data_IF_501413620289
#
_entry.id   IF_501413620289
#
_cell.length_a   1.000
_cell.length_b   1.000
_cell.length_c   1.000
_cell.angle_alpha   90.00
_cell.angle_beta   90.00
_cell.angle_gamma   90.00
#
_symmetry.space_group_name_H-M   'P 1'
#
loop_
_entity.id
_entity.type
_entity.pdbx_description
1 polymer ?
#
# COMPACT_ATOMS: atom_id res chain seq x y z
N UNK A 1 13.23 -45.72 47.81
CA UNK A 1 11.95 -45.69 47.57
C UNK A 1 11.30 -44.22 47.94
N UNK A 2 12.17 -42.80 48.29
CA UNK A 2 11.69 -41.91 48.15
C UNK A 2 11.94 -41.30 47.01
N UNK A 3 12.67 -41.51 46.02
CA UNK A 3 13.05 -40.43 45.03
C UNK A 3 12.35 -40.35 43.73
N UNK A 4 11.24 -40.25 43.37
CA UNK A 4 9.95 -39.90 42.60
C UNK A 4 9.44 -38.77 42.71
N UNK A 5 9.76 -38.02 44.16
CA UNK A 5 9.12 -36.84 44.22
C UNK A 5 9.66 -35.51 43.48
N UNK A 6 10.62 -35.69 43.15
CA UNK A 6 11.63 -34.61 42.71
C UNK A 6 11.27 -34.09 41.44
N UNK A 7 10.15 -34.44 40.68
CA UNK A 7 10.40 -34.02 39.41
C UNK A 7 9.21 -33.17 38.92
N UNK A 8 8.24 -33.07 39.92
CA UNK A 8 6.51 -32.02 39.69
C UNK A 8 7.40 -30.35 39.93
N UNK A 9 8.18 -30.40 40.52
CA UNK A 9 8.69 -28.19 40.76
C UNK A 9 9.14 -27.55 39.68
N UNK A 10 9.49 -28.96 38.81
CA UNK A 10 10.74 -28.17 37.48
C UNK A 10 9.68 -27.31 36.05
N UNK A 11 8.80 -28.47 36.19
CA UNK A 11 7.80 -28.29 35.25
C UNK A 11 7.45 -27.16 35.38
N UNK A 12 6.73 -26.23 36.60
CA UNK A 12 6.23 -25.28 37.16
C UNK A 12 7.54 -24.33 36.62
N UNK A 13 8.63 -24.30 37.19
CA UNK A 13 9.87 -23.06 36.77
C UNK A 13 10.01 -22.80 35.31
N UNK A 14 9.61 -23.74 34.55
CA UNK A 14 9.62 -23.68 33.16
C UNK A 14 8.61 -22.67 32.29
N UNK A 15 7.36 -22.58 32.77
CA UNK A 15 6.17 -21.96 32.65
C UNK A 15 5.91 -20.35 33.22
N UNK A 16 6.79 -20.08 34.32
CA UNK A 16 7.45 -18.92 34.81
C UNK A 16 8.62 -18.31 34.05
N UNK A 17 9.48 -18.89 33.69
CA UNK A 17 10.95 -18.32 33.57
C UNK A 17 10.29 -18.40 31.65
N UNK A 18 9.79 -18.56 31.26
CA UNK A 18 8.99 -18.35 29.35
C UNK A 18 8.03 -16.67 29.86
N UNK A 19 7.00 -17.29 30.87
CA UNK A 19 6.45 -15.84 31.11
C UNK A 19 7.65 -14.73 31.32
N UNK A 20 8.30 -14.68 32.16
CA UNK A 20 9.14 -13.82 32.12
C UNK A 20 10.21 -13.46 30.83
N UNK A 21 10.39 -14.18 30.19
CA UNK A 21 11.34 -14.40 29.23
C UNK A 21 10.16 -13.27 28.04
N UNK A 22 9.25 -13.42 27.81
CA UNK A 22 8.56 -12.78 26.88
C UNK A 22 8.12 -11.46 27.55
N UNK A 23 7.97 -11.15 28.69
CA UNK A 23 8.16 -9.70 29.45
C UNK A 23 9.63 -8.76 28.53
N UNK A 24 10.63 -9.73 28.88
CA UNK A 24 11.80 -8.86 28.61
C UNK A 24 11.95 -8.97 26.72
N UNK A 25 11.67 -9.81 26.09
CA UNK A 25 12.02 -9.78 24.79
C UNK A 25 11.35 -8.78 23.76
N UNK A 26 11.10 -7.33 24.29
CA UNK A 26 10.09 -6.49 23.69
C UNK A 26 9.17 -7.24 22.82
N UNK A 27 8.41 -6.11 22.85
CA UNK A 27 6.96 -6.55 21.64
C UNK A 27 7.36 -6.97 20.45
N UNK A 28 7.19 -8.08 20.00
CA UNK A 28 7.43 -7.99 18.69
C UNK A 28 6.12 -8.61 18.25
N UNK A 29 5.91 -6.75 17.42
CA UNK A 29 4.80 -6.69 16.80
C UNK A 29 4.64 -7.19 15.30
N UNK A 30 3.98 -8.21 15.57
CA UNK A 30 3.50 -9.13 14.44
C UNK A 30 3.03 -8.33 13.25
N UNK A 31 3.39 -7.95 12.46
CA UNK A 31 3.19 -7.41 10.95
C UNK A 31 2.40 -8.18 10.35
N UNK A 32 0.97 -7.62 9.75
CA UNK A 32 0.74 -8.28 8.14
C UNK A 32 0.87 -7.85 7.33
N UNK A 33 1.15 -8.86 6.41
CA UNK A 33 1.85 -8.20 4.86
C UNK A 33 1.10 -9.33 4.10
N UNK A 34 1.29 -8.69 2.74
CA UNK A 34 0.56 -9.41 1.51
C UNK A 34 1.47 -10.39 0.77
N UNK A 35 1.31 -11.57 0.70
CA UNK A 35 1.93 -12.12 0.08
C UNK A 35 1.53 -13.48 -1.40
N UNK A 36 2.29 -13.75 -2.15
CA UNK A 36 1.41 -14.85 -3.26
C UNK A 36 1.52 -15.86 -2.53
N UNK A 37 -0.54 -16.25 -2.90
CA UNK A 37 -0.44 -17.81 -2.82
C UNK A 37 -0.03 -18.16 -3.88
N UNK A 38 0.18 -18.60 -4.94
CA UNK A 38 1.44 -18.80 -6.39
C UNK A 38 2.12 -18.20 -6.79
N UNK A 39 3.10 -19.18 -7.69
CA UNK A 39 3.65 -18.03 -8.36
C UNK A 39 2.81 -17.35 -9.68
N UNK A 40 3.63 -15.78 -10.09
CA UNK A 40 2.79 -14.85 -10.69
C UNK A 40 3.75 -14.74 -11.87
N UNK A 41 3.53 -15.25 -13.24
CA UNK A 41 4.64 -14.35 -14.26
C UNK A 41 4.69 -13.01 -14.53
N UNK A 42 5.35 -12.56 -14.84
CA UNK A 42 5.38 -10.72 -15.39
C UNK A 42 4.86 -10.70 -16.39
N UNK A 43 3.51 -9.06 -16.32
CA UNK A 43 2.68 -8.69 -16.86
C UNK A 43 1.14 -9.83 -16.63
N UNK A 44 1.36 -10.55 -15.92
CA UNK A 44 0.42 -10.74 -15.05
C UNK A 44 -0.27 -10.22 -13.97
N UNK A 45 -1.99 -9.94 -14.18
CA UNK A 45 -2.46 -9.06 -13.19
C UNK A 45 -2.88 -9.38 -12.23
N UNK A 46 -2.92 -9.38 -10.83
CA UNK A 46 -3.01 -9.98 -9.94
C UNK A 46 -4.89 -9.94 -9.43
N UNK A 47 -5.45 -11.51 -8.87
CA UNK A 47 -6.34 -10.97 -8.44
C UNK A 47 -6.39 -11.37 -7.01
N UNK A 48 -7.91 -11.67 -6.18
CA UNK A 48 -8.03 -11.71 -4.93
C UNK A 48 -7.37 -13.35 -4.72
N UNK A 49 -7.71 -14.14 -5.69
CA UNK A 49 -7.02 -15.24 -5.45
C UNK A 49 -5.68 -15.86 -5.28
N UNK A 50 -4.95 -14.64 -5.87
CA UNK A 50 -3.18 -14.52 -5.79
C UNK A 50 -2.57 -14.22 -4.90
N UNK A 51 -3.36 -13.64 -3.71
CA UNK A 51 -2.87 -12.92 -2.63
C UNK A 51 -3.58 -13.24 -1.24
N UNK A 52 -2.64 -13.91 -0.50
CA UNK A 52 -2.66 -13.97 1.02
C UNK A 52 -1.99 -13.44 2.04
N UNK A 53 -2.88 -12.91 3.43
CA UNK A 53 -2.30 -12.29 4.75
C UNK A 53 -1.81 -13.17 4.94
N UNK A 54 0.17 -13.30 5.51
CA UNK A 54 0.85 -13.76 6.26
C UNK A 54 1.26 -12.83 6.97
N UNK A 55 1.25 -12.79 8.63
CA UNK A 55 1.93 -12.53 9.91
C UNK A 55 3.49 -12.81 9.64
N UNK A 56 3.99 -11.97 10.01
CA UNK A 56 5.74 -11.96 10.03
C UNK A 56 6.33 -11.13 10.83
N UNK A 57 7.20 -11.69 11.90
CA UNK A 57 8.07 -11.10 12.39
C UNK A 57 9.27 -10.38 11.90
N UNK A 58 9.11 -9.12 11.21
CA UNK A 58 10.47 -8.28 10.40
C UNK A 58 10.23 -7.17 10.77
N UNK A 59 10.90 -6.26 11.32
CA UNK A 59 11.40 -5.22 11.35
C UNK A 59 11.63 -4.19 10.02
N UNK A 60 11.94 -4.65 9.33
CA UNK A 60 12.78 -4.02 8.80
C UNK A 60 12.15 -4.20 6.88
N UNK A 61 11.09 -4.50 6.61
CA UNK A 61 10.39 -4.17 5.48
C UNK A 61 9.61 -3.02 5.54
N UNK A 62 10.05 -2.61 4.33
CA UNK A 62 9.73 -1.24 4.01
C UNK A 62 9.01 -1.30 2.59
N UNK A 63 7.74 -0.68 2.03
CA UNK A 63 7.24 -0.32 1.04
C UNK A 63 6.13 -2.00 0.41
N UNK A 64 5.82 -2.61 1.44
CA UNK A 64 5.10 -3.67 1.54
C UNK A 64 3.23 -3.10 1.76
N UNK A 65 2.30 -4.09 1.38
CA UNK A 65 1.13 -4.01 0.89
C UNK A 65 0.17 -4.71 2.02
N UNK A 66 -1.07 -4.14 3.02
CA UNK A 66 -1.46 -4.72 3.66
C UNK A 66 -2.80 -5.24 3.63
N UNK A 67 -3.37 -4.39 2.53
CA UNK A 67 -4.86 -4.95 1.97
C UNK A 67 -4.62 -5.39 0.37
N UNK A 68 -5.84 -5.79 0.27
CA UNK A 68 -5.83 -6.77 -1.07
C UNK A 68 -6.00 -5.72 -2.55
N UNK A 69 -7.17 -5.24 -2.05
CA UNK A 69 -7.36 -3.89 -2.63
C UNK A 69 -6.88 -3.07 -3.40
N UNK A 70 -5.67 -2.91 -2.29
CA UNK A 70 -4.07 -2.00 -3.24
C UNK A 70 -3.45 -2.90 -3.79
N UNK A 71 -3.51 -3.79 -4.27
CA UNK A 71 -2.78 -4.84 -5.01
C UNK A 71 -3.49 -5.43 -6.44
N UNK A 72 -4.83 -5.81 -6.04
CA UNK A 72 -5.91 -6.94 -7.19
C UNK A 72 -6.16 -5.46 -8.46
N UNK A 73 -5.97 -6.29 -9.31
CA UNK A 73 -5.90 -5.48 -10.54
C UNK A 73 -4.52 -4.73 -10.91
N UNK A 74 -3.77 -4.90 -10.08
CA UNK A 74 -2.41 -4.53 -10.70
C UNK A 74 -1.58 -5.29 -11.26
N UNK A 75 -0.55 -4.82 -12.34
CA UNK A 75 0.27 -5.68 -13.33
C UNK A 75 1.54 -5.84 -12.41
N UNK A 76 2.00 -7.00 -12.92
CA UNK A 76 3.16 -7.84 -11.93
C UNK A 76 4.47 -7.30 -13.15
N UNK A 77 5.77 -6.39 -12.21
CA UNK A 77 6.76 -5.97 -13.37
C UNK A 77 7.40 -7.22 -13.69
N UNK A 78 7.87 -8.53 -12.90
CA UNK A 78 8.53 -9.12 -12.88
C UNK A 78 8.05 -10.49 -12.26
N UNK A 79 8.50 -11.44 -12.89
CA UNK A 79 7.88 -13.24 -12.70
C UNK A 79 8.54 -13.47 -10.80
N UNK A 80 7.47 -13.30 -9.82
CA UNK A 80 7.60 -13.64 -8.32
C UNK A 80 6.67 -15.46 -8.08
N UNK A 81 7.62 -15.60 -7.03
CA UNK A 81 7.48 -16.95 -6.60
C UNK A 81 6.20 -17.24 -5.45
N UNK A 82 5.54 -18.30 -5.42
CA UNK A 82 4.48 -18.28 -3.95
C UNK A 82 5.38 -17.73 -2.91
N UNK A 83 4.26 -17.70 -2.01
CA UNK A 83 4.67 -16.65 -0.85
C UNK A 83 5.76 -15.83 -0.88
N UNK A 84 6.17 -15.41 -2.19
CA UNK A 84 7.11 -14.10 -1.33
C UNK A 84 6.02 -12.99 -1.42
N UNK A 85 6.92 -11.67 -0.44
CA UNK A 85 5.84 -10.83 -0.28
C UNK A 85 5.78 -9.77 -0.94
N UNK A 86 4.29 -9.37 -1.34
CA UNK A 86 4.35 -8.03 -2.20
C UNK A 86 4.81 -6.81 -1.85
N UNK A 87 6.11 -6.14 -2.42
CA UNK A 87 6.17 -5.15 -2.46
C UNK A 87 5.83 -4.18 -3.63
N UNK A 88 6.12 -2.69 -3.02
CA UNK A 88 5.79 -1.66 -4.44
C UNK A 88 6.70 -2.08 -5.77
N UNK A 89 7.77 -2.30 -5.39
CA UNK A 89 8.60 -2.57 -6.69
C UNK A 89 8.18 -3.62 -7.74
N UNK A 90 7.46 -4.88 -7.00
CA UNK A 90 7.37 -5.68 -8.01
C UNK A 90 5.94 -5.44 -8.38
N UNK A 91 5.30 -3.89 -8.64
CA UNK A 91 4.22 -4.27 -9.22
C UNK A 91 4.09 -2.41 -10.04
N UNK A 92 3.44 -2.72 -11.19
CA UNK A 92 3.25 -1.18 -11.91
C UNK A 92 2.53 -0.57 -11.26
N UNK A 93 3.00 1.14 -11.62
CA UNK A 93 2.14 2.15 -11.03
C UNK A 93 1.24 2.32 -11.55
N UNK A 94 0.11 1.93 -10.86
CA UNK A 94 -1.50 2.41 -11.18
C UNK A 94 -1.90 3.76 -11.14
N UNK A 95 -1.55 4.22 -12.08
CA UNK A 95 -2.09 5.72 -12.41
C UNK A 95 -3.41 6.31 -12.09
N UNK A 96 -4.02 7.02 -11.42
CA UNK A 96 -5.35 8.26 -11.19
C UNK A 96 -5.08 8.34 -12.13
N UNK A 97 -4.17 9.38 -12.68
CA UNK A 97 -5.00 10.23 -13.81
C UNK A 97 -3.61 9.92 -14.68
N UNK A 98 -3.74 10.27 -16.21
CA UNK A 98 -2.76 9.21 -17.52
C UNK A 98 -2.75 10.95 -18.32
N UNK A 99 -1.40 10.52 -18.26
CA UNK A 99 -1.03 12.02 -19.81
C UNK A 99 -2.51 11.86 -21.07
N UNK A 100 -2.48 13.13 -20.91
CA UNK A 100 -3.42 13.18 -21.80
C UNK A 100 -5.04 13.03 -22.06
N UNK A 101 -5.31 12.65 -20.63
CA UNK A 101 -6.49 12.72 -20.22
C UNK A 101 -7.60 13.34 -19.78
N UNK A 102 -8.84 14.13 -20.35
CA UNK A 102 -9.28 15.01 -20.07
C UNK A 102 -10.23 14.52 -18.05
N UNK A 103 -9.45 15.90 -17.69
CA UNK A 103 -9.78 16.16 -16.93
C UNK A 103 -10.83 17.30 -15.90
N UNK A 104 -11.24 17.76 -14.61
CA UNK A 104 -12.15 18.77 -13.92
C UNK A 104 -11.04 19.40 -13.44
N UNK A 105 -10.91 21.15 -13.91
CA UNK A 105 -10.35 21.78 -12.88
C UNK A 105 -11.01 22.42 -11.91
N UNK A 106 -10.85 22.17 -10.80
CA UNK A 106 -11.94 22.88 -9.94
C UNK A 106 -11.22 23.66 -9.20
N UNK A 107 -11.48 25.24 -8.96
CA UNK A 107 -10.95 26.36 -8.46
C UNK A 107 -11.87 27.17 -7.76
N UNK A 108 -11.68 27.83 -6.19
CA UNK A 108 -12.13 28.19 -5.18
C UNK A 108 -11.61 29.65 -5.22
N UNK A 109 -12.52 30.42 -5.30
CA UNK A 109 -11.71 31.76 -4.83
C UNK A 109 -13.19 32.44 -3.88
N UNK A 110 -12.87 32.27 -2.57
CA UNK A 110 -13.95 32.77 -1.54
C UNK A 110 -14.68 31.82 -1.49
N UNK A 111 -16.37 32.05 -1.94
CA UNK A 111 -18.05 31.12 -1.73
C UNK A 111 -17.61 30.84 -3.39
N UNK A 112 -17.29 31.25 -4.45
CA UNK A 112 -17.20 30.85 -5.19
C UNK A 112 -16.39 29.78 -5.97
N UNK A 113 -16.86 28.63 -6.46
CA UNK A 113 -16.56 27.56 -7.08
C UNK A 113 -16.36 27.71 -8.88
N UNK A 114 -15.33 27.73 -9.16
CA UNK A 114 -14.83 28.06 -11.38
C UNK A 114 -14.29 26.42 -11.53
N UNK A 115 -15.29 25.85 -12.54
CA UNK A 115 -15.15 24.61 -12.94
C UNK A 115 -14.71 24.77 -14.22
N UNK A 116 -13.79 23.93 -14.77
CA UNK A 116 -13.25 24.18 -16.36
C UNK A 116 -12.57 22.61 -16.50
N UNK A 117 -12.50 22.69 -17.82
CA UNK A 117 -11.75 21.60 -18.36
C UNK A 117 -10.16 21.41 -19.00
N UNK A 118 -9.36 20.47 -18.66
CA UNK A 118 -8.08 20.56 -18.82
C UNK A 118 -7.76 19.21 -19.30
N UNK A 119 -6.42 19.02 -20.13
CA UNK A 119 -5.85 17.72 -20.10
C UNK A 119 -4.24 17.77 -19.39
N UNK A 120 -4.28 16.63 -18.63
CA UNK A 120 -3.46 16.43 -17.81
C UNK A 120 -2.26 15.97 -19.14
N UNK A 121 -0.75 16.53 -18.20
CA UNK A 121 0.35 16.87 -18.77
C UNK A 121 1.24 15.80 -18.31
N UNK A 122 1.17 15.09 -17.27
CA UNK A 122 1.81 13.90 -16.99
C UNK A 122 1.08 12.84 -16.19
N UNK A 123 1.20 11.60 -16.18
CA UNK A 123 0.71 10.34 -15.21
C UNK A 123 0.72 11.16 -13.70
N UNK A 124 -0.56 11.02 -12.35
CA UNK A 124 -0.45 11.51 -11.08
C UNK A 124 -1.35 10.39 -10.53
N UNK A 125 -1.21 10.23 -8.82
CA UNK A 125 -2.00 9.59 -8.20
C UNK A 125 -2.73 10.88 -7.19
N UNK A 126 -3.54 10.57 -6.67
CA UNK A 126 -4.47 11.09 -6.09
C UNK A 126 -3.57 11.43 -4.82
N UNK A 127 -3.56 12.60 -4.36
CA UNK A 127 -2.90 13.59 -3.81
C UNK A 127 -1.17 14.33 -4.63
N UNK A 128 -1.06 14.00 -5.71
CA UNK A 128 0.20 14.17 -6.42
C UNK A 128 -0.05 15.77 -6.88
N UNK A 129 0.66 16.41 -7.22
CA UNK A 129 0.40 17.68 -8.01
C UNK A 129 0.87 17.49 -9.16
N UNK A 130 -0.35 18.32 -10.18
CA UNK A 130 -0.81 17.97 -11.60
C UNK A 130 -0.46 18.69 -12.23
N UNK A 131 0.19 19.21 -12.91
CA UNK A 131 0.38 20.33 -14.55
C UNK A 131 -1.01 19.40 -15.55
N UNK A 132 -2.10 20.62 -15.74
CA UNK A 132 -3.08 20.66 -16.58
C UNK A 132 -3.28 21.40 -17.35
N UNK A 133 -3.21 21.46 -19.03
CA UNK A 133 -3.76 22.25 -19.81
C UNK A 133 -5.25 22.70 -19.86
N UNK A 134 -5.58 23.90 -19.33
CA UNK A 134 -7.08 24.48 -19.11
C UNK A 134 -7.42 24.14 -20.84
N UNK A 135 -8.96 23.89 -21.29
CA UNK A 135 -9.04 23.82 -22.79
C UNK A 135 -9.44 25.11 -23.29
N UNK A 136 -9.88 25.45 -22.44
CA UNK A 136 -10.56 26.74 -22.63
C UNK A 136 -9.65 28.19 -22.78
N UNK A 137 -9.05 28.16 -21.89
CA UNK A 137 -8.04 29.62 -21.68
C UNK A 137 -6.41 28.90 -22.47
N UNK A 138 -6.32 27.75 -22.70
CA UNK A 138 -5.36 27.11 -23.15
C UNK A 138 -3.55 27.62 -22.10
N UNK A 139 -4.09 27.92 -21.22
CA UNK A 139 -3.18 28.45 -19.80
C UNK A 139 -2.75 26.76 -19.59
N UNK A 140 -1.33 27.00 -18.47
CA UNK A 140 -1.48 25.95 -17.58
C UNK A 140 -1.04 25.91 -16.24
N UNK A 141 -2.41 24.78 -15.81
CA UNK A 141 -2.86 25.68 -14.27
C UNK A 141 -1.89 24.13 -13.57
N UNK A 142 -1.62 24.61 -12.30
CA UNK A 142 -1.49 23.52 -11.21
C UNK A 142 -2.51 23.27 -10.40
N UNK A 143 -2.62 21.66 -9.85
CA UNK A 143 -3.69 21.41 -8.91
C UNK A 143 -3.11 20.20 -8.06
N UNK A 144 -4.01 19.90 -7.19
CA UNK A 144 -3.90 18.70 -6.41
C UNK A 144 -4.53 17.72 -6.93
N UNK A 145 -4.45 16.37 -7.06
CA UNK A 145 -5.31 15.28 -7.47
C UNK A 145 -6.19 14.92 -6.40
N UNK A 146 -7.58 15.62 -6.68
CA UNK A 146 -8.40 14.65 -5.50
C UNK A 146 -9.44 13.48 -5.92
N UNK A 147 -9.23 13.21 -7.28
CA UNK A 147 -9.99 12.11 -7.77
C UNK A 147 -9.48 11.81 -8.84
N UNK A 148 -10.30 10.17 -9.55
CA UNK A 148 -9.30 9.95 -10.74
C UNK A 148 -9.75 10.72 -12.18
N UNK A 149 -10.49 11.82 -11.87
CA UNK A 149 -11.04 12.58 -13.05
C UNK A 149 -11.03 14.49 -13.02
N UNK A 150 -10.23 14.64 -11.52
CA UNK A 150 -10.45 15.84 -11.06
C UNK A 150 -9.11 16.58 -10.68
N UNK A 151 -9.04 17.60 -10.48
CA UNK A 151 -7.70 18.92 -9.43
C UNK A 151 -8.46 19.28 -8.80
N UNK A 152 -8.20 20.35 -7.66
CA UNK A 152 -8.38 21.07 -7.20
C UNK A 152 -6.73 22.25 -7.31
N UNK A 153 -7.50 23.22 -7.49
CA UNK A 153 -6.09 24.92 -7.94
C UNK A 153 -5.76 24.92 -6.63
N UNK A 154 -4.77 24.96 -6.22
CA UNK A 154 -4.25 25.59 -5.19
C UNK A 154 -4.05 27.20 -5.30
N UNK A 155 -5.35 28.26 -5.03
CA UNK A 155 -5.39 29.79 -5.36
C UNK A 155 -4.40 30.14 -3.93
N UNK A 156 -3.58 30.94 -4.17
CA UNK A 156 -2.20 31.10 -3.55
C UNK A 156 -3.02 32.81 -2.65
#
# INVERSE_FOLDING_TARGET
VKKSLNHKPKNIFNVQTLGSLNSVAGKQVLKQFLALSRSVQKGQILTAKDVVLKNITSSNLTGYFTNSSDVVGRKVKKTLSANQILLNRHLEINWDIQKGQKILIQSAAGSVVVVSYGIARNNAQIGDLLQVKNLQSRALVEGIVVSRKKIKVLTK
#
